data_IF_933928213602
#
_entry.id   IF_933928213602
#
_cell.length_a   1.000
_cell.length_b   1.000
_cell.length_c   1.000
_cell.angle_alpha   90.00
_cell.angle_beta   90.00
_cell.angle_gamma   90.00
#
_symmetry.space_group_name_H-M   'P 1'
#
loop_
_entity.id
_entity.type
_entity.pdbx_description
1 polymer ?
#
# COMPACT_ATOMS: atom_id res chain seq x y z
N UNK A 1 4.23 -17.75 1.69
CA UNK A 1 4.22 -16.25 2.99
C UNK A 1 3.57 -16.49 4.16
N UNK A 2 4.33 -17.51 5.41
CA UNK A 2 3.03 -17.62 6.34
C UNK A 2 2.92 -16.69 7.24
N UNK A 3 1.27 -16.98 7.49
CA UNK A 3 -0.01 -15.68 7.47
C UNK A 3 0.28 -15.07 9.01
N UNK A 4 1.70 -15.02 9.49
CA UNK A 4 1.62 -14.75 11.00
C UNK A 4 2.80 -13.50 11.49
N UNK A 5 3.10 -12.31 10.75
CA UNK A 5 3.88 -11.32 10.76
C UNK A 5 3.60 -10.17 11.00
N UNK A 6 2.55 -9.58 10.17
CA UNK A 6 2.21 -8.16 10.58
C UNK A 6 0.56 -7.96 10.29
N UNK A 7 -0.02 -6.99 10.79
CA UNK A 7 -1.40 -6.21 10.83
C UNK A 7 -1.51 -5.44 9.34
N UNK A 8 -2.61 -5.32 8.58
CA UNK A 8 -2.93 -4.78 7.55
C UNK A 8 -3.66 -3.64 8.54
N UNK A 9 -3.85 -2.30 7.91
CA UNK A 9 -4.20 -1.16 8.39
C UNK A 9 -5.43 -1.16 7.27
N UNK A 10 -6.64 -0.16 7.30
CA UNK A 10 -7.59 -0.48 6.36
C UNK A 10 -6.80 0.42 5.26
N UNK A 11 -7.61 0.09 4.13
CA UNK A 11 -7.24 1.07 3.10
C UNK A 11 -8.11 2.53 3.15
N UNK A 12 -7.17 3.54 2.97
CA UNK A 12 -7.29 4.73 2.77
C UNK A 12 -7.42 4.94 1.48
N UNK A 13 -8.37 6.06 1.20
CA UNK A 13 -8.53 6.48 -0.43
C UNK A 13 -7.24 7.55 -0.19
N UNK A 14 -6.02 7.97 -1.67
CA UNK A 14 -5.10 8.77 -1.35
C UNK A 14 -5.79 9.61 -3.01
N UNK A 15 -6.14 10.30 -2.77
CA UNK A 15 -7.01 11.27 -3.69
C UNK A 15 -5.82 12.14 -4.26
N UNK A 16 -4.67 12.20 -3.75
CA UNK A 16 -3.61 13.23 -3.79
C UNK A 16 -1.99 12.51 -4.64
N UNK A 17 -2.93 11.11 -5.00
CA UNK A 17 -2.03 10.12 -5.26
C UNK A 17 -2.38 9.34 -6.87
N UNK A 18 -2.13 9.58 -8.22
CA UNK A 18 -2.33 9.19 -9.29
C UNK A 18 -1.71 7.75 -9.46
N UNK A 19 -2.49 7.18 -10.25
CA UNK A 19 -2.25 5.50 -10.79
C UNK A 19 -0.67 5.81 -11.52
N UNK A 20 0.34 5.39 -11.37
CA UNK A 20 1.20 5.07 -11.83
C UNK A 20 1.28 4.15 -13.48
N UNK A 21 -0.11 3.27 -13.85
CA UNK A 21 -0.38 2.69 -15.37
C UNK A 21 -1.48 3.68 -15.67
N UNK A 22 -2.57 3.88 -15.77
CA UNK A 22 -3.26 5.00 -15.69
C UNK A 22 -3.71 6.14 -15.53
N UNK A 23 -2.90 6.79 -14.64
CA UNK A 23 -3.06 8.48 -14.02
C UNK A 23 -4.25 8.46 -13.56
N UNK A 24 -5.12 7.89 -13.44
CA UNK A 24 -6.12 8.31 -12.36
C UNK A 24 -5.97 8.67 -10.95
N UNK A 25 -7.11 9.09 -10.39
CA UNK A 25 -6.49 9.91 -8.84
C UNK A 25 -8.08 8.32 -8.11
N UNK A 26 -7.75 7.12 -8.75
CA UNK A 26 -8.51 6.45 -7.86
C UNK A 26 -7.48 5.24 -6.98
N UNK A 27 -6.74 5.64 -6.41
CA UNK A 27 -5.72 4.85 -5.50
C UNK A 27 -6.29 4.91 -3.98
N UNK A 28 -6.36 3.21 -3.63
CA UNK A 28 -6.32 2.99 -2.43
C UNK A 28 -4.85 2.51 -1.86
N UNK A 29 -4.16 3.44 -0.60
CA UNK A 29 -3.16 3.13 0.00
C UNK A 29 -3.67 2.20 1.24
N UNK A 30 -2.67 0.68 2.06
CA UNK A 30 -3.26 0.48 3.48
C UNK A 30 -1.59 0.35 3.71
N UNK A 31 -1.27 0.18 4.72
CA UNK A 31 -0.18 -0.14 5.33
C UNK A 31 -0.03 -1.24 6.29
N UNK A 32 1.11 -1.90 6.40
CA UNK A 32 1.28 -3.33 6.92
C UNK A 32 1.94 -3.05 7.44
N UNK A 33 2.20 -3.00 9.28
CA UNK A 33 3.12 -2.50 9.84
C UNK A 33 3.12 -4.61 10.29
N UNK A 34 5.10 -4.97 10.14
CA UNK A 34 5.77 -5.70 10.68
C UNK A 34 5.33 -6.39 12.53
N UNK A 35 4.81 -7.52 12.82
CA UNK A 35 4.52 -7.44 14.18
C UNK A 35 6.16 -7.53 15.33
N UNK A 36 7.83 -7.27 14.45
CA UNK A 36 8.36 -7.40 14.66
C UNK A 36 8.71 -5.65 14.49
N UNK A 37 8.26 -4.67 14.57
CA UNK A 37 8.53 -3.52 14.60
C UNK A 37 9.94 -2.61 13.68
N UNK A 38 9.95 -3.20 12.73
CA UNK A 38 11.01 -3.07 12.06
C UNK A 38 10.44 -2.38 10.77
N UNK A 39 9.75 -2.97 10.14
CA UNK A 39 8.83 -2.66 8.63
C UNK A 39 7.55 -1.95 8.82
N UNK A 40 7.48 -1.04 7.80
CA UNK A 40 6.43 -0.54 7.24
C UNK A 40 6.25 -0.41 6.13
N UNK A 41 5.59 -1.12 5.12
CA UNK A 41 5.34 -1.44 3.52
C UNK A 41 3.68 -1.02 3.59
N UNK A 42 3.79 -0.46 2.66
CA UNK A 42 2.70 0.41 2.05
C UNK A 42 2.46 -0.22 0.71
N UNK A 43 1.41 -0.80 0.56
CA UNK A 43 0.52 -1.22 -0.45
C UNK A 43 -0.98 0.07 -1.25
N UNK A 44 -0.26 0.17 -2.58
CA UNK A 44 -1.14 0.94 -3.09
C UNK A 44 -1.99 0.34 -4.32
N UNK A 45 -3.23 0.75 -4.28
CA UNK A 45 -4.10 -0.05 -5.43
C UNK A 45 -4.85 0.44 -6.34
N UNK A 46 -4.88 0.58 -7.29
CA UNK A 46 -5.52 1.40 -8.00
C UNK A 46 -7.15 1.16 -8.41
N UNK A 47 -8.37 1.37 -8.13
CA UNK A 47 -9.51 0.69 -8.23
C UNK A 47 -9.67 1.15 -9.57
N UNK A 48 -9.45 1.60 -10.41
CA UNK A 48 -10.00 2.44 -12.06
C UNK A 48 -9.47 1.28 -12.46
N UNK A 49 -8.00 0.79 -13.18
CA UNK A 49 -7.46 -0.02 -13.80
C UNK A 49 -6.70 -1.48 -13.24
N UNK A 50 -7.25 -1.81 -11.50
CA UNK A 50 -6.74 -3.19 -10.77
C UNK A 50 -5.04 -2.82 -10.55
N UNK A 51 -4.47 -1.81 -10.93
CA UNK A 51 -3.19 -1.89 -10.75
C UNK A 51 -2.58 -1.90 -9.22
N UNK A 52 -1.93 -2.79 -8.69
CA UNK A 52 -1.27 -2.62 -7.35
C UNK A 52 0.15 -2.63 -7.49
N UNK A 53 0.57 -2.15 -6.54
CA UNK A 53 1.84 -1.99 -6.32
C UNK A 53 2.08 -1.74 -4.63
N UNK A 54 3.78 -1.84 -4.27
CA UNK A 54 4.22 -1.55 -2.80
C UNK A 54 4.97 -0.58 -3.14
N UNK A 55 5.14 0.05 -1.48
CA UNK A 55 6.56 1.46 -1.35
C UNK A 55 6.92 0.71 -0.01
N UNK A 56 8.17 0.67 -0.26
CA UNK A 56 8.50 0.02 1.21
C UNK A 56 8.99 1.85 1.28
N UNK A 57 8.81 1.60 3.20
CA UNK A 57 8.89 2.94 3.62
C UNK A 57 10.18 3.53 3.77
N UNK A 58 10.85 4.41 3.33
CA UNK A 58 12.23 5.24 3.70
C UNK A 58 13.36 4.58 4.87
N UNK A 59 12.65 3.42 5.40
CA UNK A 59 14.15 2.93 5.99
C UNK A 59 15.15 2.74 5.67
N UNK A 60 16.12 3.30 4.75
CA UNK A 60 17.26 3.50 4.10
C UNK A 60 18.57 4.23 4.62
#
# INVERSE_FOLDING_TARGET
MSDSQGEFAEFKTQPDVPCRKCGVHAVSMREWESSCGGWEDYQYKCHHCGHTWWVEGIDA
#
